data_IF_020156935173
#
_entry.id   IF_020156935173
#
_cell.length_a   1.000
_cell.length_b   1.000
_cell.length_c   1.000
_cell.angle_alpha   90.00
_cell.angle_beta   90.00
_cell.angle_gamma   90.00
#
_symmetry.space_group_name_H-M   'P 1'
#
loop_
_entity.id
_entity.type
_entity.pdbx_description
1 polymer ?
#
# COMPACT_ATOMS: atom_id res chain seq x y z
N UNK A 1 -20.05 -43.43 -20.23
CA UNK A 1 -21.67 -42.28 -20.75
C UNK A 1 -22.51 -42.27 -19.44
N UNK A 2 -22.42 -41.42 -18.97
CA UNK A 2 -23.43 -40.85 -18.79
C UNK A 2 -23.32 -39.17 -18.46
N UNK A 3 -24.32 -38.52 -19.11
CA UNK A 3 -24.83 -37.15 -19.36
C UNK A 3 -25.31 -36.75 -17.77
N UNK A 4 -25.48 -35.79 -17.92
CA UNK A 4 -26.64 -34.59 -17.26
C UNK A 4 -25.97 -33.23 -17.01
N UNK A 5 -26.21 -32.90 -18.10
CA UNK A 5 -26.34 -31.14 -17.98
C UNK A 5 -27.70 -30.72 -17.18
N UNK A 6 -27.43 -29.97 -16.14
CA UNK A 6 -28.36 -29.36 -15.32
C UNK A 6 -28.28 -27.81 -15.95
N UNK A 7 -29.51 -27.30 -16.26
CA UNK A 7 -29.24 -25.54 -16.51
C UNK A 7 -29.96 -25.05 -15.00
N UNK A 8 -29.73 -24.38 -14.38
CA UNK A 8 -29.71 -23.32 -13.41
C UNK A 8 -30.94 -22.12 -14.10
N UNK A 9 -32.05 -22.09 -13.51
CA UNK A 9 -32.57 -21.02 -14.19
C UNK A 9 -32.47 -19.54 -12.96
N UNK A 10 -32.48 -18.29 -13.86
CA UNK A 10 -32.22 -17.26 -13.30
C UNK A 10 -34.23 -17.17 -12.58
N UNK A 11 -34.22 -16.73 -11.67
CA UNK A 11 -35.42 -16.73 -10.66
C UNK A 11 -35.51 -14.82 -10.19
N UNK A 12 -35.95 -14.18 -11.48
CA UNK A 12 -36.29 -12.80 -10.94
C UNK A 12 -37.33 -12.71 -10.18
N UNK A 13 -36.79 -11.84 -8.87
CA UNK A 13 -38.22 -11.77 -8.13
C UNK A 13 -38.51 -10.01 -7.69
N UNK A 14 -39.26 -9.85 -8.57
CA UNK A 14 -39.96 -8.46 -8.99
C UNK A 14 -40.71 -8.25 -6.84
N UNK A 15 -40.52 -7.49 -6.09
CA UNK A 15 -41.30 -7.06 -5.37
C UNK A 15 -41.54 -5.27 -5.17
N UNK A 16 -42.85 -5.19 -5.53
CA UNK A 16 -42.75 -3.78 -5.59
C UNK A 16 -43.75 -3.09 -3.90
N UNK A 17 -43.11 -2.54 -3.37
CA UNK A 17 -43.28 -1.58 -2.07
C UNK A 17 -44.05 0.25 -2.51
N UNK A 18 -44.93 -0.17 -2.59
CA UNK A 18 -45.74 1.30 -2.53
C UNK A 18 -46.13 1.55 -1.26
N UNK A 19 -45.50 3.20 -0.86
CA UNK A 19 -46.79 4.09 0.00
C UNK A 19 -46.02 4.88 0.63
N UNK A 20 -46.45 5.92 0.02
CA UNK A 20 -46.81 7.20 1.50
C UNK A 20 -45.70 8.25 1.00
N UNK A 21 -45.69 9.45 0.80
CA UNK A 21 -45.31 10.74 1.51
C UNK A 21 -45.71 11.30 2.43
N UNK A 22 -44.96 11.77 3.61
CA UNK A 22 -45.70 12.74 4.31
C UNK A 22 -44.17 13.88 4.33
N UNK A 23 -44.70 14.89 3.57
CA UNK A 23 -43.69 16.04 3.40
C UNK A 23 -43.60 17.05 4.71
N UNK A 24 -43.16 17.13 5.14
CA UNK A 24 -43.27 18.15 6.68
C UNK A 24 -42.29 19.33 6.14
N UNK A 25 -42.32 20.13 5.36
CA UNK A 25 -42.53 21.69 4.94
C UNK A 25 -42.98 22.30 6.83
N UNK A 26 -42.28 23.33 7.37
CA UNK A 26 -42.20 24.22 7.71
C UNK A 26 -42.07 25.22 7.88
N UNK A 27 -42.85 26.33 7.12
CA UNK A 27 -42.55 27.70 7.16
C UNK A 27 -44.45 27.91 7.52
N UNK A 28 -44.40 28.91 8.29
CA UNK A 28 -44.01 30.65 8.45
C UNK A 28 -44.86 31.09 9.65
N UNK A 29 -44.17 31.83 10.25
CA UNK A 29 -44.56 32.67 11.26
C UNK A 29 -43.87 34.03 12.62
N UNK A 30 -43.75 34.60 12.44
CA UNK A 30 -43.86 35.82 12.40
C UNK A 30 -43.01 37.18 12.15
N UNK A 31 -42.85 38.13 11.64
CA UNK A 31 -42.58 39.33 11.53
C UNK A 31 -42.22 40.22 12.95
N UNK A 32 -40.90 40.15 13.67
CA UNK A 32 -41.36 41.75 14.55
C UNK A 32 -39.97 42.55 13.81
N UNK A 33 -40.40 43.46 12.75
CA UNK A 33 -39.50 44.59 12.87
C UNK A 33 -39.98 45.51 13.69
N UNK A 34 -38.51 45.90 14.07
CA UNK A 34 -38.51 47.28 14.89
C UNK A 34 -36.43 47.92 14.59
N UNK A 35 -36.67 48.81 13.63
CA UNK A 35 -35.63 49.57 13.18
C UNK A 35 -35.32 50.61 14.39
N UNK A 36 -34.61 51.00 14.81
CA UNK A 36 -34.14 52.17 15.13
C UNK A 36 -32.32 52.49 14.57
N UNK A 37 -31.87 52.95 13.81
CA UNK A 37 -30.29 53.14 14.38
C UNK A 37 -29.70 54.40 15.19
N UNK A 38 -28.56 53.94 15.16
CA UNK A 38 -27.46 54.85 15.82
C UNK A 38 -27.14 54.54 17.20
N UNK A 39 -25.61 54.38 17.36
CA UNK A 39 -25.00 54.75 18.34
C UNK A 39 -23.68 53.85 18.31
N UNK A 40 -22.89 55.17 17.00
CA UNK A 40 -21.31 54.75 17.37
C UNK A 40 -20.57 54.77 18.32
N UNK A 41 -19.63 53.61 19.15
CA UNK A 41 -18.62 54.01 20.16
C UNK A 41 -17.40 52.89 19.81
N UNK A 42 -16.33 53.60 19.30
CA UNK A 42 -15.07 53.34 18.98
C UNK A 42 -14.32 52.69 20.07
N UNK A 43 -13.57 51.72 20.02
CA UNK A 43 -12.44 51.49 20.55
C UNK A 43 -12.38 50.43 21.91
N UNK A 44 -12.23 49.00 21.84
CA UNK A 44 -11.29 48.47 22.92
C UNK A 44 -10.54 47.18 21.67
N UNK A 45 -9.82 47.62 20.80
CA UNK A 45 -9.12 46.28 20.47
C UNK A 45 -8.16 45.32 20.94
N UNK A 46 -8.74 44.44 22.04
CA UNK A 46 -8.05 43.45 22.49
C UNK A 46 -8.04 42.89 21.08
N UNK A 47 -6.10 42.92 20.77
CA UNK A 47 -5.49 41.91 20.09
C UNK A 47 -5.22 40.77 20.40
N UNK A 48 -6.51 39.79 20.71
CA UNK A 48 -6.19 38.30 20.00
C UNK A 48 -5.84 37.89 19.23
N UNK A 49 -4.44 36.94 19.20
CA UNK A 49 -3.85 36.65 17.64
C UNK A 49 -5.06 35.25 17.53
N UNK A 50 -5.52 35.30 16.41
CA UNK A 50 -6.41 34.10 16.39
C UNK A 50 -5.31 33.11 16.09
N UNK A 51 -5.13 31.93 16.67
CA UNK A 51 -4.35 30.86 16.34
C UNK A 51 -5.12 29.49 16.48
N UNK A 52 -6.12 29.50 17.21
CA UNK A 52 -7.31 28.35 17.20
C UNK A 52 -8.16 28.04 16.55
N UNK A 53 -8.46 29.07 15.45
CA UNK A 53 -9.72 28.76 14.60
C UNK A 53 -8.13 28.08 13.65
N UNK A 54 -7.64 28.17 13.37
CA UNK A 54 -7.29 27.26 12.29
C UNK A 54 -6.89 25.95 12.61
N UNK A 55 -6.69 25.94 14.19
CA UNK A 55 -6.10 24.68 14.64
C UNK A 55 -7.37 23.72 14.46
N UNK A 56 -8.78 24.26 15.15
CA UNK A 56 -9.88 23.58 15.22
C UNK A 56 -10.46 23.11 13.34
N UNK A 57 -10.45 24.01 12.57
CA UNK A 57 -10.58 23.62 11.56
C UNK A 57 -9.56 22.39 10.67
N UNK A 58 -8.40 22.79 11.43
CA UNK A 58 -7.48 21.32 10.86
C UNK A 58 -7.64 20.17 11.23
N UNK A 59 -7.92 19.76 12.26
CA UNK A 59 -8.80 19.12 13.02
C UNK A 59 -9.98 18.51 12.41
N UNK A 60 -10.80 19.37 12.15
CA UNK A 60 -11.92 18.54 11.54
C UNK A 60 -11.96 18.20 10.12
N UNK A 61 -10.55 18.86 8.93
CA UNK A 61 -10.01 18.35 7.90
C UNK A 61 -9.54 17.24 8.05
N UNK A 62 -8.81 16.97 8.79
CA UNK A 62 -8.30 15.64 8.78
C UNK A 62 -8.86 14.60 9.26
N UNK A 63 -9.93 14.99 10.27
CA UNK A 63 -11.17 13.87 10.67
C UNK A 63 -12.02 13.80 9.82
N UNK A 64 -12.32 14.28 8.92
CA UNK A 64 -12.95 14.28 7.46
C UNK A 64 -12.63 13.57 6.41
N UNK A 65 -11.09 13.35 6.34
CA UNK A 65 -10.55 12.63 5.59
C UNK A 65 -10.65 11.15 5.88
N UNK A 66 -10.39 10.56 7.21
CA UNK A 66 -10.50 9.17 7.60
C UNK A 66 -12.06 9.00 7.57
N UNK A 67 -12.99 9.84 7.81
CA UNK A 67 -14.14 9.28 7.81
C UNK A 67 -14.45 9.32 6.15
N UNK A 68 -14.13 10.02 5.52
CA UNK A 68 -14.43 9.41 3.82
C UNK A 68 -13.87 8.41 3.72
N UNK A 69 -12.51 7.89 4.14
CA UNK A 69 -12.15 6.52 3.59
C UNK A 69 -12.79 5.61 4.10
N UNK A 70 -13.11 5.49 4.91
CA UNK A 70 -14.67 4.65 5.91
C UNK A 70 -15.70 4.76 4.73
N UNK A 71 -16.23 5.56 4.79
CA UNK A 71 -17.06 5.59 3.70
C UNK A 71 -17.31 4.84 2.41
N UNK A 72 -15.47 5.08 1.77
CA UNK A 72 -15.78 4.90 0.74
C UNK A 72 -15.43 3.35 0.77
N UNK A 73 -14.83 2.74 1.66
CA UNK A 73 -14.57 1.33 1.96
C UNK A 73 -15.83 0.57 1.87
N UNK A 74 -17.05 0.99 2.99
CA UNK A 74 -18.51 0.57 3.13
C UNK A 74 -18.82 0.51 1.73
N UNK A 75 -18.72 1.57 1.02
CA UNK A 75 -19.59 2.19 -0.49
C UNK A 75 -18.59 0.90 -1.32
N UNK A 76 -17.64 0.18 -1.24
CA UNK A 76 -17.12 -0.99 -1.79
C UNK A 76 -15.94 -0.22 -2.84
N UNK A 77 -15.45 1.09 -2.48
CA UNK A 77 -14.45 2.29 -3.03
C UNK A 77 -13.23 2.03 -2.44
N UNK A 78 -13.36 0.91 -2.10
CA UNK A 78 -12.38 1.38 -0.72
C UNK A 78 -10.80 1.41 -2.02
N UNK A 79 -9.76 2.74 -1.54
CA UNK A 79 -8.34 2.69 -2.91
C UNK A 79 -7.62 1.32 -2.64
N UNK A 80 -7.41 0.62 -1.38
CA UNK A 80 -6.83 -0.77 -1.32
C UNK A 80 -7.33 -1.81 -2.51
N UNK A 81 -6.67 -2.61 -2.76
CA UNK A 81 -6.86 -3.90 -3.72
C UNK A 81 -7.44 -3.59 -4.98
N UNK A 82 -7.46 -2.26 -5.10
CA UNK A 82 -7.81 -2.09 -6.95
C UNK A 82 -6.21 -1.55 -7.70
N UNK A 83 -6.18 -1.81 -8.96
CA UNK A 83 -5.66 -1.38 -9.97
C UNK A 83 -5.89 -0.40 -10.92
N UNK A 84 -7.35 -0.12 -11.31
CA UNK A 84 -7.52 0.25 -11.94
C UNK A 84 -7.74 2.35 -11.97
N UNK A 85 -7.62 2.92 -10.21
CA UNK A 85 -7.52 4.51 -10.45
C UNK A 85 -6.65 4.91 -9.32
N UNK A 86 -5.38 5.00 -9.71
CA UNK A 86 -4.27 5.66 -8.98
C UNK A 86 -4.33 7.01 -8.54
N UNK A 87 -5.15 7.57 -8.96
CA UNK A 87 -5.81 8.72 -8.03
C UNK A 87 -6.51 8.55 -7.02
N UNK A 88 -7.28 7.35 -7.15
CA UNK A 88 -7.98 7.34 -5.64
C UNK A 88 -7.04 7.06 -4.31
N UNK A 89 -6.17 6.00 -4.60
CA UNK A 89 -5.02 6.06 -3.76
C UNK A 89 -4.41 7.64 -3.32
N UNK A 90 -4.04 7.87 -4.47
CA UNK A 90 -3.24 9.60 -3.92
C UNK A 90 -4.34 10.88 -3.43
N UNK A 91 -5.34 10.00 -3.61
CA UNK A 91 -7.01 11.13 -2.77
C UNK A 91 -6.46 10.96 -1.24
N UNK A 92 -6.43 9.50 -0.60
CA UNK A 92 -5.76 9.32 0.21
C UNK A 92 -4.70 9.18 0.93
N UNK A 93 -3.43 8.78 0.15
CA UNK A 93 -2.58 8.61 0.90
C UNK A 93 -1.55 9.07 0.38
N UNK A 94 -0.67 9.82 1.18
CA UNK A 94 0.79 10.25 0.90
C UNK A 94 2.02 9.47 0.27
N UNK A 95 2.31 10.28 -0.76
CA UNK A 95 3.18 9.41 -2.10
C UNK A 95 3.93 7.92 -1.20
N UNK A 96 4.90 8.53 -0.13
CA UNK A 96 5.20 6.93 -0.14
C UNK A 96 4.44 5.63 0.51
N UNK A 97 3.22 5.86 1.02
CA UNK A 97 2.45 4.37 1.20
C UNK A 97 1.42 4.61 -0.12
N UNK A 98 0.93 5.57 -0.75
CA UNK A 98 0.54 5.49 -2.37
C UNK A 98 1.19 4.76 -2.92
N UNK A 99 2.26 4.99 -2.71
CA UNK A 99 2.77 4.19 -4.00
C UNK A 99 3.13 2.18 -3.73
N UNK A 100 3.15 1.75 -2.02
CA UNK A 100 2.89 0.80 -1.78
C UNK A 100 2.14 -0.17 -2.13
N UNK A 101 0.95 0.62 -1.15
CA UNK A 101 -0.09 -0.12 -1.85
C UNK A 101 -0.64 -0.17 -3.43
N UNK A 102 -0.33 0.98 -3.87
CA UNK A 102 -0.54 0.28 -5.72
C UNK A 102 0.46 -0.38 -6.10
N UNK A 103 1.66 -0.86 -5.18
CA UNK A 103 2.57 -1.52 -5.89
C UNK A 103 2.26 -3.33 -5.45
N UNK A 104 1.33 -2.91 -4.21
CA UNK A 104 0.72 -4.35 -3.72
C UNK A 104 -0.14 -4.73 -4.38
N UNK A 105 -1.44 -4.13 -4.81
CA UNK A 105 -2.71 -3.82 -5.57
C UNK A 105 -1.97 -4.84 -6.83
N UNK A 106 -0.49 -3.93 -7.30
CA UNK A 106 -0.66 -4.85 -9.04
C UNK A 106 0.14 -5.95 -8.62
N UNK A 107 1.10 -6.44 -7.91
CA UNK A 107 2.03 -7.42 -7.54
C UNK A 107 1.01 -8.58 -7.24
N UNK A 108 -0.29 -8.86 -6.72
CA UNK A 108 -0.70 -9.42 -5.58
C UNK A 108 -1.79 -10.36 -6.71
N UNK A 109 -1.80 -9.91 -8.01
CA UNK A 109 -2.71 -10.18 -9.49
C UNK A 109 -3.84 -11.29 -8.90
N UNK A 110 -4.59 -11.30 -7.77
CA UNK A 110 -5.42 -12.41 -7.67
C UNK A 110 -5.34 -13.27 -6.43
N UNK A 111 -3.36 -12.94 -6.02
CA UNK A 111 -3.07 -13.92 -4.97
C UNK A 111 -2.68 -12.80 -3.55
N UNK A 112 -2.37 -13.43 -2.79
CA UNK A 112 -1.78 -12.49 -1.10
C UNK A 112 -0.98 -12.22 -1.08
N UNK A 113 -1.30 -10.48 -1.13
CA UNK A 113 -0.45 -9.43 -1.06
C UNK A 113 0.39 -8.99 0.24
N UNK A 114 0.66 -8.23 0.73
CA UNK A 114 1.80 -8.11 2.15
C UNK A 114 -0.16 -7.80 2.67
N UNK A 115 -0.74 -6.98 1.80
CA UNK A 115 -2.13 -7.17 2.62
C UNK A 115 -3.01 -8.05 2.57
N UNK A 116 -2.99 -9.10 3.34
CA UNK A 116 -4.25 -10.43 3.69
C UNK A 116 -5.33 -10.16 4.18
N UNK A 117 -5.91 -8.85 4.63
CA UNK A 117 -6.90 -8.26 5.22
C UNK A 117 -7.45 -6.97 4.95
N UNK A 118 -8.62 -6.75 5.87
CA UNK A 118 -8.92 -5.03 5.68
C UNK A 118 -8.34 -4.47 6.35
N UNK A 119 -7.56 -3.48 5.74
CA UNK A 119 -6.06 -2.54 6.35
C UNK A 119 -6.59 -1.21 7.56
N UNK A 120 -8.21 -1.40 7.15
CA UNK A 120 -9.28 -0.38 7.92
C UNK A 120 -9.70 -1.24 9.61
N UNK A 121 -9.59 -2.33 9.70
CA UNK A 121 -9.82 -3.26 11.04
C UNK A 121 -8.89 -4.29 11.26
N UNK A 122 -7.99 -4.09 10.69
CA UNK A 122 -6.62 -5.28 10.80
C UNK A 122 -7.81 -6.78 11.09
N UNK A 123 -8.32 -6.95 10.33
CA UNK A 123 -9.14 -8.31 10.34
C UNK A 123 -9.82 -9.22 8.95
N UNK A 124 -9.59 -10.24 9.06
CA UNK A 124 -10.27 -10.80 7.58
C UNK A 124 -11.79 -10.64 7.57
N UNK A 125 -12.29 -11.03 9.10
CA UNK A 125 -13.66 -11.10 9.38
C UNK A 125 -13.81 -10.00 10.05
N UNK A 126 -14.93 -9.32 10.58
CA UNK A 126 -15.35 -8.26 11.37
C UNK A 126 -16.69 -8.30 11.94
N UNK A 127 -16.54 -8.16 12.93
CA UNK A 127 -17.61 -7.58 13.59
C UNK A 127 -17.82 -6.33 14.39
N UNK A 128 -17.84 -5.40 13.99
CA UNK A 128 -17.57 -3.71 14.04
C UNK A 128 -18.75 -3.72 15.29
N UNK A 129 -18.62 -3.20 16.51
CA UNK A 129 -19.95 -2.37 17.37
C UNK A 129 -18.88 -1.31 17.69
N UNK A 130 -19.95 -0.42 18.48
CA UNK A 130 -19.38 1.00 19.10
C UNK A 130 -18.47 2.02 18.26
N UNK A 131 -18.08 1.83 16.73
CA UNK A 131 -17.47 2.06 15.57
C UNK A 131 -17.42 4.00 16.16
N UNK A 132 -16.07 4.21 16.37
CA UNK A 132 -15.60 6.08 16.76
C UNK A 132 -14.65 6.68 16.06
N UNK A 133 -14.48 7.65 15.33
CA UNK A 133 -13.66 8.07 15.24
C UNK A 133 -13.11 9.15 15.86
N UNK A 134 -11.95 9.00 16.46
CA UNK A 134 -11.45 10.12 17.62
C UNK A 134 -10.99 11.41 17.35
N UNK A 135 -10.93 12.48 18.03
CA UNK A 135 -10.73 13.85 18.10
C UNK A 135 -8.66 13.35 17.09
N UNK A 136 -8.99 14.48 15.77
CA UNK A 136 -7.60 14.81 15.51
C UNK A 136 -6.72 15.70 16.36
N UNK A 137 -5.56 14.66 17.04
CA UNK A 137 -4.27 15.15 17.26
C UNK A 137 -3.49 16.26 16.34
N UNK A 138 -3.37 17.18 16.41
CA UNK A 138 -3.04 18.47 15.19
C UNK A 138 -1.80 18.94 16.01
N UNK A 139 -0.79 18.66 15.20
CA UNK A 139 1.02 19.50 15.33
C UNK A 139 1.39 19.72 13.97
N UNK A 140 1.07 21.22 14.21
CA UNK A 140 2.05 21.39 12.82
C UNK A 140 1.44 21.36 11.30
N UNK A 141 2.47 20.20 10.91
CA UNK A 141 2.22 19.84 9.51
C UNK A 141 1.53 17.90 9.69
N UNK A 142 1.66 17.89 10.91
CA UNK A 142 0.63 16.58 11.56
C UNK A 142 -0.02 16.18 11.88
N UNK A 143 -0.95 14.94 11.87
CA UNK A 143 -2.28 14.65 12.85
C UNK A 143 -2.28 13.21 12.99
N UNK A 144 -2.73 13.09 14.11
CA UNK A 144 -2.96 11.57 15.02
C UNK A 144 -3.89 11.56 14.76
N UNK A 145 -5.49 10.46 14.60
CA UNK A 145 -6.49 10.10 14.61
C UNK A 145 -6.51 8.58 15.16
N UNK A 146 -7.19 8.80 16.12
CA UNK A 146 -7.57 7.24 16.81
C UNK A 146 -8.71 7.10 16.25
N UNK A 147 -9.11 6.00 15.88
CA UNK A 147 -9.86 5.56 15.51
C UNK A 147 -10.53 4.01 16.66
N UNK A 148 -11.85 4.10 17.35
CA UNK A 148 -11.74 2.53 18.21
C UNK A 148 -13.03 1.98 17.86
N UNK A 149 -13.13 0.83 17.82
CA UNK A 149 -14.37 0.21 17.78
C UNK A 149 -13.99 -1.19 18.67
N UNK A 150 -15.27 -2.06 19.07
CA UNK A 150 -15.63 -3.57 19.06
C UNK A 150 -15.50 -4.45 17.78
N UNK A 151 -14.18 -5.13 17.99
CA UNK A 151 -14.51 -6.37 16.63
C UNK A 151 -14.19 -7.93 17.57
N UNK A 152 -15.67 -8.45 17.79
CA UNK A 152 -15.66 -9.77 18.42
C UNK A 152 -15.75 -9.57 19.88
N UNK A 153 -16.04 -8.70 20.23
CA UNK A 153 -16.04 -8.51 21.35
C UNK A 153 -14.45 -7.57 21.89
N UNK A 154 -13.62 -7.57 21.52
CA UNK A 154 -12.23 -7.06 22.13
C UNK A 154 -12.41 -5.76 21.16
N UNK A 155 -12.11 -5.03 22.49
CA UNK A 155 -11.69 -3.09 22.07
C UNK A 155 -10.43 -3.53 20.99
N UNK A 156 -10.40 -2.15 19.88
CA UNK A 156 -9.11 -2.20 19.35
C UNK A 156 -9.45 -0.37 19.34
N UNK A 157 -7.87 -0.19 18.41
CA UNK A 157 -7.78 1.05 18.36
C UNK A 157 -6.51 1.03 17.35
N UNK A 158 -7.24 1.90 16.18
CA UNK A 158 -6.33 2.02 15.25
C UNK A 158 -5.95 3.20 15.11
N UNK A 159 -4.49 4.09 14.81
CA UNK A 159 -4.32 4.75 14.56
C UNK A 159 -3.74 5.62 13.14
N UNK A 160 -4.70 6.85 12.62
CA UNK A 160 -4.43 7.03 11.24
C UNK A 160 -3.11 8.29 11.60
N UNK A 161 -1.98 8.26 11.19
CA UNK A 161 -0.99 9.30 10.89
C UNK A 161 -0.89 9.48 9.49
N UNK A 162 -1.52 11.00 9.84
CA UNK A 162 -1.56 12.27 8.65
C UNK A 162 -0.88 12.90 8.68
N UNK A 163 -0.30 13.90 7.37
CA UNK A 163 0.70 14.64 7.00
C UNK A 163 0.18 15.89 5.93
N UNK A 164 0.22 16.75 6.25
CA UNK A 164 -0.59 18.31 5.29
C UNK A 164 0.89 17.85 4.12
N UNK A 165 -0.10 17.78 2.98
CA UNK A 165 0.87 17.34 1.39
C UNK A 165 0.08 18.74 0.93
N UNK A 166 0.66 19.70 -0.32
CA UNK A 166 0.45 20.70 -0.86
C UNK A 166 -1.05 21.29 -0.03
N UNK A 167 -1.12 21.74 0.95
CA UNK A 167 -2.50 22.29 2.14
C UNK A 167 -3.52 21.24 2.15
N UNK A 168 -3.14 19.73 1.73
CA UNK A 168 -4.18 18.73 1.71
C UNK A 168 -3.85 17.82 2.80
N UNK A 169 -4.26 17.08 3.85
CA UNK A 169 -4.11 16.20 4.24
C UNK A 169 -4.15 15.12 3.82
N UNK A 170 -3.15 14.00 3.83
CA UNK A 170 -2.84 12.52 3.65
C UNK A 170 -2.57 11.85 4.66
N UNK A 171 -3.17 10.65 4.33
CA UNK A 171 -2.78 9.15 5.30
C UNK A 171 -1.17 8.64 5.36
N UNK A 172 0.09 9.17 6.03
CA UNK A 172 0.94 8.48 6.16
C UNK A 172 1.54 7.70 6.33
N UNK A 173 0.18 7.09 7.39
CA UNK A 173 0.52 5.07 8.15
C UNK A 173 -0.60 4.92 8.97
N UNK A 174 -0.97 3.79 8.82
CA UNK A 174 -2.17 3.04 9.64
C UNK A 174 -1.51 2.37 10.60
N UNK A 175 -1.65 2.62 11.57
CA UNK A 175 -0.82 1.99 12.95
C UNK A 175 -1.91 1.07 14.05
N UNK A 176 -1.30 -0.04 14.30
CA UNK A 176 -2.30 -1.33 14.64
C UNK A 176 -2.09 -1.28 16.04
N UNK A 177 -1.11 -0.83 16.61
CA UNK A 177 -0.89 -0.92 17.95
C UNK A 177 0.22 -2.47 18.15
N UNK A 178 1.13 -2.02 19.10
CA UNK A 178 2.74 -2.96 19.35
C UNK A 178 3.33 -3.22 18.09
N UNK A 179 3.65 -1.48 17.77
CA UNK A 179 4.90 -0.95 16.87
C UNK A 179 4.15 -1.69 15.52
N UNK A 180 3.63 -2.02 15.16
CA UNK A 180 2.45 -2.76 14.14
C UNK A 180 1.86 -1.72 13.28
N UNK A 181 2.39 -1.46 11.87
CA UNK A 181 1.78 -0.41 10.81
C UNK A 181 1.56 -1.07 9.74
N UNK A 182 0.54 -0.78 8.83
CA UNK A 182 0.45 -0.95 7.11
C UNK A 182 1.51 -0.14 6.55
N UNK A 183 2.16 0.80 6.78
CA UNK A 183 4.19 1.42 6.11
C UNK A 183 4.69 0.40 6.65
N UNK A 184 5.06 -0.24 8.21
CA UNK A 184 5.67 -1.61 8.21
C UNK A 184 5.28 -2.85 7.67
N UNK A 185 4.26 -3.67 7.40
CA UNK A 185 4.31 -4.80 6.54
C UNK A 185 4.39 -4.69 4.98
N UNK A 186 4.24 -3.24 4.68
CA UNK A 186 4.61 -2.87 3.12
C UNK A 186 5.76 -2.79 2.78
N UNK A 187 6.52 -2.00 3.83
CA UNK A 187 7.57 -1.50 3.80
C UNK A 187 8.58 -3.26 4.11
N UNK A 188 8.02 -4.29 4.72
CA UNK A 188 8.99 -5.25 5.08
C UNK A 188 8.71 -6.15 3.83
N UNK A 189 7.57 -6.14 3.08
CA UNK A 189 7.03 -6.91 2.10
C UNK A 189 7.93 -6.28 0.55
N UNK A 190 7.89 -4.93 0.34
CA UNK A 190 8.09 -4.31 -1.05
C UNK A 190 9.52 -3.50 -0.32
N UNK A 191 9.82 -3.26 -0.09
CA UNK A 191 11.40 -2.88 0.41
C UNK A 191 12.42 -3.63 -0.56
N UNK A 192 12.16 -2.78 -1.95
CA UNK A 192 13.59 -2.34 -2.87
C UNK A 192 14.93 -2.02 -1.28
N UNK A 193 15.19 -3.55 -0.98
CA UNK A 193 16.63 -3.06 -0.35
C UNK A 193 17.25 -1.93 -1.48
N UNK A 194 17.74 -0.69 -0.33
CA UNK A 194 18.13 0.26 -1.34
C UNK A 194 19.11 -0.08 -2.12
N UNK A 195 19.40 0.45 -3.43
CA UNK A 195 20.26 0.24 -4.94
C UNK A 195 21.80 0.84 -4.16
N UNK A 196 21.87 0.38 -2.87
CA UNK A 196 23.45 0.33 -2.17
C UNK A 196 23.99 -1.72 -2.28
N UNK A 197 24.37 -2.05 -2.98
CA UNK A 197 25.67 -2.89 -3.07
C UNK A 197 25.37 -3.98 -2.53
N UNK A 198 24.82 -5.61 -2.73
CA UNK A 198 24.75 -6.41 -2.50
C UNK A 198 23.82 -7.04 -1.64
N UNK A 199 22.52 -7.00 -2.13
CA UNK A 199 21.66 -8.37 -1.07
C UNK A 199 22.48 -9.53 -0.83
N UNK A 200 23.31 -9.49 0.20
CA UNK A 200 23.71 -11.33 0.29
C UNK A 200 22.86 -12.20 0.46
N UNK A 201 22.68 -12.67 -0.51
CA UNK A 201 21.80 -14.15 -0.68
C UNK A 201 21.16 -13.82 -1.85
N UNK A 202 21.32 -13.54 -2.82
CA UNK A 202 19.98 -13.34 -4.10
C UNK A 202 21.54 -13.59 -5.83
N UNK A 203 21.20 -14.46 -6.04
CA UNK A 203 22.15 -14.30 -7.23
C UNK A 203 22.23 -13.08 -8.07
N UNK A 204 22.28 -12.03 -7.94
CA UNK A 204 22.05 -11.03 -8.78
C UNK A 204 22.69 -9.81 -8.62
N UNK A 205 22.83 -8.99 -9.57
CA UNK A 205 23.52 -7.81 -9.54
C UNK A 205 24.66 -7.76 -10.68
N UNK A 206 26.05 -7.30 -10.11
CA UNK A 206 26.85 -7.55 -11.08
C UNK A 206 28.59 -8.83 -10.75
N UNK A 207 28.72 -8.99 -11.25
CA UNK A 207 29.56 -10.22 -11.06
C UNK A 207 31.37 -9.94 -12.22
N UNK A 208 31.79 -10.26 -11.47
CA UNK A 208 33.42 -10.21 -12.49
C UNK A 208 33.51 -11.62 -12.65
N UNK A 209 34.09 -11.74 -13.64
CA UNK A 209 33.81 -13.03 -14.42
C UNK A 209 35.45 -13.09 -14.82
N UNK A 210 36.79 -13.74 -14.40
CA UNK A 210 37.70 -13.43 -14.85
C UNK A 210 37.84 -12.02 -15.18
N UNK A 211 38.23 -12.24 -17.07
CA UNK A 211 39.12 -10.92 -17.62
C UNK A 211 37.15 -9.56 -18.16
N UNK A 212 36.18 -10.46 -17.88
CA UNK A 212 34.88 -10.08 -18.13
C UNK A 212 34.17 -9.67 -16.69
N UNK A 213 32.95 -8.83 -17.38
CA UNK A 213 32.00 -9.03 -15.99
C UNK A 213 30.50 -9.55 -16.82
N UNK A 214 29.49 -9.42 -15.94
CA UNK A 214 28.21 -10.10 -16.40
C UNK A 214 27.04 -8.77 -15.28
N UNK A 215 25.92 -8.84 -15.94
CA UNK A 215 24.85 -8.14 -14.96
C UNK A 215 23.73 -9.49 -14.76
N UNK A 216 23.30 -9.64 -13.48
CA UNK A 216 22.19 -10.82 -13.26
C UNK A 216 21.09 -10.37 -12.66
N UNK A 217 20.02 -10.79 -13.43
CA UNK A 217 18.55 -9.96 -13.37
C UNK A 217 17.42 -11.37 -12.88
N UNK A 218 17.10 -11.64 -11.51
CA UNK A 218 16.05 -12.22 -11.59
C UNK A 218 14.76 -12.31 -12.42
N UNK A 219 14.43 -13.14 -13.46
CA UNK A 219 13.64 -12.80 -14.52
C UNK A 219 12.37 -14.08 -14.14
N UNK A 220 10.99 -13.71 -13.01
CA UNK A 220 10.12 -15.40 -12.93
C UNK A 220 11.12 -16.65 -11.90
N UNK A 221 11.02 -17.33 -12.61
CA UNK A 221 11.76 -18.60 -12.25
C UNK A 221 13.29 -19.13 -12.45
N UNK A 222 13.90 -17.54 -13.34
CA UNK A 222 15.64 -17.92 -13.52
C UNK A 222 16.01 -16.73 -13.65
N UNK A 223 17.44 -16.44 -14.26
CA UNK A 223 17.94 -15.22 -13.76
C UNK A 223 18.78 -15.15 -15.07
N UNK A 224 18.69 -13.75 -15.74
CA UNK A 224 18.73 -13.18 -16.67
C UNK A 224 20.28 -12.63 -16.31
N UNK A 225 21.32 -13.00 -17.33
CA UNK A 225 22.61 -12.97 -17.32
C UNK A 225 23.09 -12.09 -18.81
N UNK A 226 23.48 -10.90 -18.34
CA UNK A 226 24.05 -10.28 -19.40
C UNK A 226 25.37 -10.01 -19.40
N UNK A 227 26.13 -10.52 -20.18
CA UNK A 227 27.89 -10.48 -20.55
C UNK A 227 28.26 -9.06 -20.97
N UNK A 228 29.22 -8.18 -20.22
CA UNK A 228 29.61 -7.20 -20.98
C UNK A 228 30.64 -7.20 -22.20
N UNK A 229 30.95 -7.96 -22.22
CA UNK A 229 32.19 -9.20 -23.37
C UNK A 229 31.78 -10.45 -24.00
N UNK A 230 31.46 -10.74 -25.32
CA UNK A 230 30.81 -11.97 -25.78
C UNK A 230 29.50 -11.84 -25.79
N UNK A 231 28.94 -12.94 -25.46
CA UNK A 231 27.91 -13.98 -26.33
C UNK A 231 26.09 -12.91 -25.82
N UNK A 232 26.08 -12.71 -25.99
CA UNK A 232 24.63 -11.88 -25.56
C UNK A 232 24.13 -12.19 -24.24
N UNK A 233 22.69 -12.36 -24.15
CA UNK A 233 21.93 -12.25 -23.09
C UNK A 233 21.53 -14.06 -22.70
N UNK A 234 21.84 -14.36 -21.78
CA UNK A 234 22.04 -15.86 -21.34
C UNK A 234 20.70 -15.94 -20.05
N UNK A 235 20.01 -16.97 -20.01
CA UNK A 235 19.08 -17.32 -19.47
C UNK A 235 19.46 -18.36 -18.26
N UNK A 236 19.68 -18.45 -16.66
CA UNK A 236 20.48 -19.44 -16.16
C UNK A 236 19.23 -19.85 -15.01
N UNK A 237 19.14 -20.68 -14.48
CA UNK A 237 17.90 -21.47 -13.54
C UNK A 237 19.02 -22.25 -12.55
N UNK A 238 18.30 -22.04 -11.18
CA UNK A 238 18.72 -22.65 -9.97
C UNK A 238 18.44 -24.14 -10.09
N UNK A 239 19.87 -24.88 -10.15
CA UNK A 239 19.49 -26.26 -10.19
C UNK A 239 19.58 -27.11 -8.46
N UNK A 240 20.76 -26.99 -8.04
CA UNK A 240 20.85 -27.29 -6.31
C UNK A 240 22.16 -26.67 -5.69
N UNK A 241 22.03 -26.29 -4.62
CA UNK A 241 22.59 -25.79 -3.61
C UNK A 241 22.91 -24.35 -3.43
N UNK A 242 24.28 -24.26 -4.34
CA UNK A 242 24.92 -22.97 -4.88
C UNK A 242 25.07 -22.91 -6.13
N UNK A 243 24.36 -23.49 -7.18
CA UNK A 243 24.70 -24.00 -8.14
C UNK A 243 23.81 -23.42 -9.67
N UNK A 244 23.94 -22.93 -10.76
CA UNK A 244 23.08 -22.24 -11.89
C UNK A 244 23.45 -22.62 -12.98
N UNK A 245 22.38 -23.04 -13.69
CA UNK A 245 22.90 -23.34 -14.91
C UNK A 245 22.27 -22.76 -16.25
N UNK A 246 22.89 -22.90 -16.83
CA UNK A 246 22.07 -22.11 -18.69
C UNK A 246 20.91 -23.24 -19.43
N UNK A 247 21.15 -24.35 -19.25
CA UNK A 247 20.55 -25.20 -20.08
C UNK A 247 21.00 -26.87 -19.28
N UNK A 248 20.59 -26.83 -17.65
CA UNK A 248 20.29 -28.06 -16.92
C UNK A 248 19.95 -29.50 -17.31
N UNK A 249 19.13 -29.42 -18.15
CA UNK A 249 18.86 -30.97 -19.33
C UNK A 249 20.15 -31.45 -20.44
N UNK A 250 21.54 -30.26 -20.46
CA UNK A 250 22.02 -30.52 -21.31
C UNK A 250 23.29 -30.54 -20.75
N UNK A 251 24.43 -31.10 -21.38
CA UNK A 251 25.93 -32.06 -21.19
C UNK A 251 27.00 -30.34 -21.70
N UNK A 252 26.26 -29.19 -22.45
CA UNK A 252 27.00 -28.55 -23.03
C UNK A 252 26.72 -27.17 -22.25
N UNK A 253 26.35 -27.24 -20.72
CA UNK A 253 25.79 -25.79 -20.24
C UNK A 253 26.85 -25.04 -19.46
N UNK A 254 26.62 -23.76 -19.71
CA UNK A 254 27.68 -23.00 -18.59
C UNK A 254 26.86 -23.41 -17.27
N UNK A 255 27.66 -22.88 -15.91
CA UNK A 255 27.04 -22.68 -15.31
C UNK A 255 28.21 -21.92 -13.83
N UNK A 256 27.21 -21.48 -12.73
CA UNK A 256 27.84 -20.34 -11.58
C UNK A 256 28.11 -21.51 -10.97
N UNK A 257 29.00 -22.04 -9.88
CA UNK A 257 29.03 -22.68 -8.86
C UNK A 257 29.37 -21.63 -7.46
N UNK A 258 28.92 -21.59 -6.38
CA UNK A 258 29.21 -20.38 -5.32
C UNK A 258 29.50 -21.42 -4.12
N UNK A 259 30.57 -20.52 -3.70
CA UNK A 259 31.57 -20.81 -2.38
C UNK A 259 30.80 -20.64 -1.07
N UNK A 260 29.62 -19.70 -1.17
CA UNK A 260 28.73 -19.40 0.03
C UNK A 260 27.25 -18.98 -0.42
N UNK A 261 26.26 -19.24 0.28
CA UNK A 261 24.98 -18.87 0.18
C UNK A 261 24.90 -17.30 -0.10
N UNK A 262 25.63 -16.14 -0.06
CA UNK A 262 25.60 -14.99 -0.43
C UNK A 262 26.33 -14.76 -1.80
N UNK A 263 26.51 -15.67 -2.26
CA UNK A 263 26.76 -16.02 -3.84
C UNK A 263 27.92 -14.87 -4.25
N UNK A 264 28.55 -14.46 -3.16
CA UNK A 264 30.31 -13.38 -2.89
C UNK A 264 31.05 -13.95 -4.19
N UNK A 265 31.25 -14.88 -4.15
CA UNK A 265 32.79 -15.79 -4.71
C UNK A 265 32.60 -17.25 -5.23
N UNK A 266 32.83 -17.85 -6.57
CA UNK A 266 32.53 -18.85 -6.96
C UNK A 266 33.56 -18.89 -8.33
N UNK A 267 32.94 -20.33 -8.97
CA UNK A 267 33.66 -19.88 -10.34
C UNK A 267 32.44 -20.06 -10.93
N UNK A 268 32.73 -19.48 -12.39
CA UNK A 268 32.04 -19.86 -13.41
C UNK A 268 32.28 -21.22 -14.35
N UNK A 269 31.94 -22.09 -14.48
CA UNK A 269 32.35 -23.36 -15.75
C UNK A 269 31.76 -23.14 -17.06
N UNK A 270 32.66 -22.78 -17.62
CA UNK A 270 32.01 -22.39 -19.41
C UNK A 270 31.77 -23.99 -20.26
N UNK A 271 30.62 -24.22 -20.90
CA UNK A 271 30.30 -25.44 -21.95
C UNK A 271 31.81 -26.05 -22.58
N UNK A 272 32.69 -25.14 -22.73
CA UNK A 272 33.91 -25.34 -23.53
C UNK A 272 34.93 -26.14 -22.58
N UNK A 273 34.38 -26.10 -21.18
CA UNK A 273 35.68 -27.00 -20.30
C UNK A 273 36.70 -25.84 -19.39
N UNK A 274 36.54 -24.57 -19.58
CA UNK A 274 37.22 -23.67 -18.95
C UNK A 274 36.36 -23.42 -17.78
N UNK A 275 37.13 -22.80 -16.81
CA UNK A 275 36.57 -22.19 -15.30
C UNK A 275 36.79 -21.23 -15.40
N UNK A 276 36.62 -19.98 -14.84
CA UNK A 276 36.84 -18.41 -14.21
C UNK A 276 36.29 -18.07 -13.29
N UNK A 277 37.20 -17.44 -12.21
CA UNK A 277 36.97 -17.21 -10.45
C UNK A 277 36.02 -16.30 -11.06
N UNK A 278 34.70 -16.42 -10.07
CA UNK A 278 33.96 -15.32 -9.74
C UNK A 278 33.73 -14.37 -8.73
N UNK A 279 33.70 -13.26 -8.61
CA UNK A 279 33.62 -12.54 -7.90
C UNK A 279 31.90 -10.88 -7.99
N UNK A 280 31.64 -11.35 -6.99
CA UNK A 280 30.56 -10.16 -6.86
C UNK A 280 31.49 -9.05 -6.72
N UNK A 281 30.76 -7.97 -7.52
CA UNK A 281 30.85 -6.73 -7.77
C UNK A 281 30.48 -5.23 -6.45
N UNK A 282 31.54 -4.84 -5.85
CA UNK A 282 31.31 -3.79 -4.94
C UNK A 282 30.72 -2.65 -5.83
#
# INVERSE_FOLDING_TARGET
>A
MRSKTQFLRVLLATAAFAASACNFSFSTSGNNTNVNSGAEFNAAAASGTPTAASGESQSATAEALVADLYKAHDGKKSPFFQTKDRALVDKYFAKPLADLIWKDANNSSGEVGAIDGDPLYNAQDTEIKNFVIGRAEVKNDTAGIPVTFTNFGQKVTITYALKQVDGSWKIENIAYGSGDSLMKWLRETYTDKPKTVASSGEFEGRYIVGDTSCTVKPVKMAFEVRWAKGSGVEMFAFTEGNTFESAPDQPDSNSFVFDDENYNKGTFYRADGRSFAVKRAK
#
